data_IF_603094948176
#
_entry.id   IF_603094948176
#
_cell.length_a   1.000
_cell.length_b   1.000
_cell.length_c   1.000
_cell.angle_alpha   90.00
_cell.angle_beta   90.00
_cell.angle_gamma   90.00
#
_symmetry.space_group_name_H-M   'P 1'
#
loop_
_entity.id
_entity.type
_entity.pdbx_description
1 polymer ?
#
# COMPACT_ATOMS: atom_id res chain seq x y z
N UNK A 1 -27.06 19.13 5.78
CA UNK A 1 -27.37 19.82 6.72
C UNK A 1 -26.79 19.17 8.25
N UNK A 2 -26.03 19.78 9.16
CA UNK A 2 -25.32 18.68 9.92
C UNK A 2 -26.27 18.68 11.01
N UNK A 3 -25.73 17.74 12.26
CA UNK A 3 -26.49 17.68 13.34
C UNK A 3 -27.13 18.97 14.32
N UNK A 4 -28.61 19.04 14.01
CA UNK A 4 -29.58 20.31 14.37
C UNK A 4 -29.77 20.28 15.50
N UNK A 5 -28.04 20.60 16.93
CA UNK A 5 -27.89 20.62 17.52
C UNK A 5 -27.43 21.84 18.52
N UNK A 6 -26.99 22.28 19.53
CA UNK A 6 -26.73 23.24 20.49
C UNK A 6 -24.80 23.26 19.70
N UNK A 7 -24.08 22.44 19.16
CA UNK A 7 -23.05 21.85 18.61
C UNK A 7 -23.06 21.42 18.00
N UNK A 8 -22.27 22.04 16.61
CA UNK A 8 -21.88 21.01 15.04
C UNK A 8 -20.20 20.62 15.67
N UNK A 9 -19.63 20.79 16.45
CA UNK A 9 -18.07 20.62 16.24
C UNK A 9 -17.14 20.12 17.97
N UNK A 10 -16.41 19.02 17.91
CA UNK A 10 -16.07 18.23 19.17
C UNK A 10 -15.50 19.51 19.84
N UNK A 11 -14.74 20.34 19.63
CA UNK A 11 -13.95 21.50 19.97
C UNK A 11 -15.11 22.39 20.49
N UNK A 12 -16.08 22.24 20.64
CA UNK A 12 -17.10 23.02 21.68
C UNK A 12 -17.25 22.13 22.47
N UNK A 13 -17.58 20.88 22.43
CA UNK A 13 -17.94 20.21 23.72
C UNK A 13 -16.08 19.98 24.63
N UNK A 14 -15.37 20.06 24.21
CA UNK A 14 -14.05 20.53 25.05
C UNK A 14 -13.48 19.41 24.64
N UNK A 15 -13.41 18.69 23.63
CA UNK A 15 -12.72 17.69 22.81
C UNK A 15 -11.18 18.56 21.22
N UNK A 16 -10.25 18.48 21.65
CA UNK A 16 -9.65 19.11 20.53
C UNK A 16 -8.55 18.29 20.44
N UNK A 17 -7.85 18.64 19.22
CA UNK A 17 -6.72 17.35 18.46
C UNK A 17 -5.07 18.94 19.02
N UNK A 18 -4.42 17.92 20.27
CA UNK A 18 -3.50 18.76 20.41
C UNK A 18 -2.07 18.36 19.70
N UNK A 19 -0.95 18.64 19.90
CA UNK A 19 0.60 19.10 19.14
C UNK A 19 0.55 17.73 19.04
N UNK A 20 0.51 16.92 17.58
CA UNK A 20 1.26 15.68 17.16
C UNK A 20 -0.06 14.85 16.87
N UNK A 21 -1.13 15.41 16.92
CA UNK A 21 -1.80 14.46 16.29
C UNK A 21 -2.91 13.96 17.66
N UNK A 22 -2.62 14.26 19.05
CA UNK A 22 -3.40 13.50 20.80
C UNK A 22 -4.45 14.64 20.64
N UNK A 23 -5.62 12.98 20.80
CA UNK A 23 -6.69 14.12 21.48
C UNK A 23 -6.75 14.13 23.01
N UNK A 24 -6.74 15.64 23.03
CA UNK A 24 -6.86 15.96 24.21
C UNK A 24 -8.42 16.43 25.38
N UNK A 25 -8.78 16.08 26.02
CA UNK A 25 -10.36 16.27 26.73
C UNK A 25 -10.26 17.76 27.84
N UNK A 26 -10.94 18.57 27.55
CA UNK A 26 -10.94 20.17 28.56
C UNK A 26 -12.17 18.88 29.32
N UNK A 27 -12.10 18.19 30.50
CA UNK A 27 -13.40 17.61 31.10
C UNK A 27 -14.23 18.78 32.01
N UNK A 28 -13.75 20.03 32.29
CA UNK A 28 -14.40 20.71 33.16
C UNK A 28 -15.54 21.62 31.95
N UNK A 29 -14.88 21.97 30.60
CA UNK A 29 -15.73 22.19 29.62
C UNK A 29 -16.87 21.31 28.65
N UNK A 30 -16.43 19.65 29.09
CA UNK A 30 -17.51 18.72 28.42
C UNK A 30 -18.28 18.67 29.49
N UNK A 31 -18.37 18.25 30.78
CA UNK A 31 -19.17 18.22 31.75
C UNK A 31 -20.30 20.01 31.41
N UNK A 32 -19.59 20.59 31.32
CA UNK A 32 -20.24 21.97 31.18
C UNK A 32 -21.92 21.65 29.67
N UNK A 33 -21.19 21.57 28.78
CA UNK A 33 -21.80 21.08 27.67
C UNK A 33 -22.49 20.32 28.23
N UNK A 34 -22.45 18.73 28.57
CA UNK A 34 -23.28 18.16 29.09
C UNK A 34 -24.26 18.54 29.79
N UNK A 35 -24.33 18.79 30.49
CA UNK A 35 -24.89 19.25 31.71
C UNK A 35 -26.34 20.70 31.22
N UNK A 36 -25.72 21.28 30.25
CA UNK A 36 -26.46 21.97 29.16
C UNK A 36 -27.42 21.79 28.20
N UNK A 37 -26.51 20.81 27.51
CA UNK A 37 -27.49 19.81 26.22
C UNK A 37 -27.32 18.72 25.88
N UNK A 38 -27.40 17.65 26.78
CA UNK A 38 -26.99 16.10 26.52
C UNK A 38 -27.41 15.74 25.54
N UNK A 39 -28.54 15.51 24.54
CA UNK A 39 -29.17 15.33 23.48
C UNK A 39 -28.42 15.69 22.07
N UNK A 40 -27.94 17.21 22.04
CA UNK A 40 -26.87 17.94 21.15
C UNK A 40 -25.54 17.34 21.46
N UNK A 41 -25.06 16.60 22.75
CA UNK A 41 -23.89 16.44 22.77
C UNK A 41 -23.95 14.90 22.39
N UNK A 42 -25.02 14.13 22.39
CA UNK A 42 -24.79 12.69 21.64
C UNK A 42 -24.97 12.59 20.57
N UNK A 43 -25.55 13.53 19.83
CA UNK A 43 -26.26 13.80 18.77
C UNK A 43 -24.84 14.35 17.45
N UNK A 44 -23.84 14.95 18.46
CA UNK A 44 -22.25 14.80 18.17
C UNK A 44 -21.27 14.03 17.41
N UNK A 45 -21.86 13.41 18.75
CA UNK A 45 -20.92 11.65 18.45
C UNK A 45 -21.63 10.95 17.92
N UNK A 46 -22.75 10.42 18.08
CA UNK A 46 -23.22 9.44 17.12
C UNK A 46 -24.04 9.13 16.14
N UNK A 47 -24.41 10.50 15.50
CA UNK A 47 -25.26 11.20 14.35
C UNK A 47 -24.82 10.55 12.92
N UNK A 48 -25.83 9.76 12.67
CA UNK A 48 -25.60 8.84 11.47
C UNK A 48 -27.02 9.34 10.32
N UNK A 49 -26.99 10.27 9.68
CA UNK A 49 -27.73 10.17 8.57
C UNK A 49 -27.36 9.69 7.66
N UNK A 50 -27.79 8.63 7.37
CA UNK A 50 -27.28 7.78 5.45
C UNK A 50 -28.22 8.11 4.62
N UNK A 51 -27.75 9.27 3.78
CA UNK A 51 -28.52 9.38 2.30
C UNK A 51 -28.57 7.98 1.75
N UNK A 52 -30.44 8.08 1.59
CA UNK A 52 -30.28 6.75 0.99
C UNK A 52 -29.86 6.77 -0.51
N UNK A 53 -29.22 5.85 -1.32
CA UNK A 53 -28.31 5.97 -2.02
C UNK A 53 -29.51 5.84 -2.86
N UNK A 54 -29.61 6.63 -4.19
CA UNK A 54 -30.88 6.47 -5.18
C UNK A 54 -30.05 4.86 -6.42
N UNK A 55 -31.38 3.97 -5.75
CA UNK A 55 -30.84 2.57 -6.48
C UNK A 55 -30.90 2.69 -7.91
N UNK A 56 -31.82 3.54 -8.38
CA UNK A 56 -31.53 3.93 -9.72
C UNK A 56 -31.20 5.33 -10.75
N UNK A 57 -30.75 4.99 -11.37
CA UNK A 57 -30.32 6.72 -12.53
C UNK A 57 -30.53 6.74 -13.26
N UNK A 58 -31.70 7.74 -14.14
CA UNK A 58 -32.20 7.66 -15.13
C UNK A 58 -30.91 8.28 -16.10
N UNK A 59 -30.92 7.60 -17.11
CA UNK A 59 -29.82 7.66 -18.34
C UNK A 59 -30.05 8.44 -19.97
N UNK A 60 -31.73 8.16 -20.06
CA UNK A 60 -32.69 8.43 -20.81
C UNK A 60 -33.70 8.83 -20.70
N UNK A 61 -34.89 9.43 -21.20
CA UNK A 61 -36.47 9.17 -20.95
C UNK A 61 -36.19 7.71 -20.70
N UNK A 62 -36.82 6.90 -19.95
CA UNK A 62 -37.79 5.91 -19.94
C UNK A 62 -36.51 4.76 -19.79
N UNK A 63 -35.35 4.97 -19.58
CA UNK A 63 -34.28 4.42 -19.27
C UNK A 63 -33.65 4.81 -18.07
N UNK A 64 -33.96 3.56 -16.98
CA UNK A 64 -33.68 2.95 -15.56
C UNK A 64 -32.24 2.44 -15.55
N UNK A 65 -31.17 2.67 -15.06
CA UNK A 65 -30.00 1.49 -14.71
C UNK A 65 -29.80 1.86 -13.06
N UNK A 66 -30.23 0.39 -12.89
CA UNK A 66 -29.58 0.20 -11.09
C UNK A 66 -28.15 0.54 -10.74
N UNK A 67 -27.90 1.58 -9.84
CA UNK A 67 -26.88 2.45 -9.52
C UNK A 67 -25.93 1.15 -8.67
N UNK A 68 -24.99 0.09 -9.15
CA UNK A 68 -24.55 -0.21 -8.81
C UNK A 68 -23.22 -0.19 -7.98
N UNK A 69 -22.98 1.28 -7.97
CA UNK A 69 -21.88 1.48 -7.06
C UNK A 69 -22.32 2.62 -5.88
N UNK A 70 -24.00 3.22 -5.92
CA UNK A 70 -24.46 3.71 -4.94
C UNK A 70 -24.19 3.19 -3.52
N UNK A 71 -23.18 3.27 -2.83
CA UNK A 71 -22.85 3.33 -1.30
C UNK A 71 -23.56 4.45 -0.73
N UNK A 72 -24.79 4.43 -0.31
CA UNK A 72 -25.50 4.85 0.39
C UNK A 72 -24.60 6.43 1.55
N UNK A 73 -24.32 7.65 0.71
CA UNK A 73 -23.47 8.62 1.21
C UNK A 73 -24.02 8.87 2.63
N UNK A 74 -23.27 9.33 3.65
CA UNK A 74 -23.83 10.05 5.05
C UNK A 74 -23.99 11.41 4.70
N UNK A 75 -25.39 11.86 4.53
CA UNK A 75 -25.64 13.73 4.19
C UNK A 75 -25.10 14.62 5.81
N UNK A 76 -25.01 13.34 6.64
CA UNK A 76 -24.81 13.93 8.31
C UNK A 76 -23.89 12.68 9.10
N UNK A 77 -22.65 13.13 8.70
CA UNK A 77 -21.75 12.03 9.89
C UNK A 77 -21.45 13.25 11.39
N UNK A 78 -21.97 12.72 12.44
CA UNK A 78 -21.08 12.98 13.37
C UNK A 78 -19.82 12.84 13.81
N UNK A 79 -18.87 13.28 14.52
CA UNK A 79 -17.54 13.54 14.52
C UNK A 79 -16.52 12.11 14.42
N UNK A 80 -17.62 11.27 15.26
CA UNK A 80 -17.12 10.13 15.50
C UNK A 80 -16.76 9.21 13.88
N UNK A 81 -18.41 9.29 13.62
CA UNK A 81 -18.93 9.02 11.89
C UNK A 81 -18.22 8.95 10.33
N UNK A 82 -17.27 10.24 10.84
CA UNK A 82 -16.22 11.06 10.05
C UNK A 82 -14.93 10.04 10.08
N UNK A 83 -14.45 9.97 11.66
CA UNK A 83 -13.13 9.62 11.68
C UNK A 83 -13.31 7.55 11.04
N UNK A 84 -14.61 7.40 11.58
CA UNK A 84 -14.85 6.15 10.94
C UNK A 84 -13.69 6.24 8.97
N UNK A 85 -15.05 6.66 8.94
CA UNK A 85 -14.96 6.93 6.83
C UNK A 85 -13.80 7.26 6.65
N UNK A 86 -13.06 8.03 7.28
CA UNK A 86 -11.76 8.26 6.66
C UNK A 86 -10.66 7.07 7.08
N UNK A 87 -10.83 6.85 8.34
CA UNK A 87 -10.01 4.80 8.52
C UNK A 87 -10.53 4.30 7.70
N UNK A 88 -11.74 3.63 7.44
CA UNK A 88 -12.65 2.65 6.71
C UNK A 88 -11.52 3.37 5.20
N UNK A 89 -11.85 4.27 4.54
CA UNK A 89 -11.28 4.62 3.09
C UNK A 89 -9.51 4.75 3.04
N UNK A 90 -9.07 4.50 4.09
CA UNK A 90 -7.73 4.41 4.30
C UNK A 90 -7.05 2.91 4.43
N UNK A 91 -7.90 2.26 5.31
CA UNK A 91 -7.59 0.84 6.14
C UNK A 91 -8.17 -0.82 5.51
N UNK A 92 -9.17 -0.14 4.73
CA UNK A 92 -10.16 -1.43 3.68
C UNK A 92 -9.41 -2.13 3.06
N UNK A 93 -9.41 -3.27 3.50
CA UNK A 93 -9.02 -4.27 3.45
C UNK A 93 -9.14 -4.81 1.57
N UNK A 94 -10.01 -4.21 0.46
CA UNK A 94 -10.29 -4.14 -0.57
C UNK A 94 -9.46 -3.20 -1.56
N UNK A 95 -10.01 -1.93 -0.61
CA UNK A 95 -10.06 -0.51 -1.49
C UNK A 95 -9.37 0.51 -0.79
N UNK A 96 -8.90 0.31 0.28
CA UNK A 96 -7.74 0.93 1.72
C UNK A 96 -6.52 1.76 0.42
N UNK A 97 -6.67 2.81 0.42
CA UNK A 97 -5.21 3.47 0.07
C UNK A 97 -4.01 2.61 0.59
N UNK A 98 -3.53 2.06 1.36
CA UNK A 98 -2.92 1.92 2.34
C UNK A 98 -2.49 0.56 1.76
N UNK A 99 -3.74 -0.64 1.89
CA UNK A 99 -3.26 -1.47 1.17
C UNK A 99 -3.47 -1.22 -0.24
N UNK A 100 -4.04 -0.82 -0.75
CA UNK A 100 -3.15 -0.50 -2.48
C UNK A 100 -1.68 -0.53 -2.65
N UNK A 101 -1.27 0.50 -1.60
CA UNK A 101 0.52 0.52 -1.85
C UNK A 101 1.22 -0.33 -1.32
N UNK A 102 0.26 -1.14 -0.20
CA UNK A 102 1.29 -2.29 0.73
C UNK A 102 1.36 -3.87 -0.64
N UNK A 103 -0.13 -3.80 -1.45
CA UNK A 103 0.03 -4.81 -2.54
C UNK A 103 1.01 -4.30 -3.59
N UNK A 104 1.34 -3.11 -3.89
CA UNK A 104 1.99 -2.52 -5.02
C UNK A 104 3.48 -3.11 -4.59
N UNK A 105 3.94 -2.38 -3.47
CA UNK A 105 5.31 -2.87 -2.46
C UNK A 105 5.46 -4.26 -2.99
N UNK A 106 4.49 -5.41 -2.53
CA UNK A 106 4.30 -6.95 -2.55
C UNK A 106 4.67 -7.32 -4.03
N UNK A 107 3.87 -6.47 -4.81
CA UNK A 107 3.93 -7.17 -6.09
C UNK A 107 5.48 -6.36 -6.98
N UNK A 108 6.02 -5.57 -6.22
CA UNK A 108 7.34 -4.81 -6.68
C UNK A 108 8.47 -5.93 -6.18
N UNK A 109 8.38 -6.41 -4.65
CA UNK A 109 9.09 -7.23 -4.06
C UNK A 109 8.92 -8.70 -4.99
N UNK A 110 7.93 -9.18 -5.37
CA UNK A 110 8.08 -10.34 -6.54
C UNK A 110 8.64 -10.39 -7.75
N UNK A 111 8.44 -9.23 -8.17
CA UNK A 111 8.97 -9.13 -9.41
C UNK A 111 10.94 -8.79 -9.33
N UNK A 112 11.29 -8.25 -8.39
CA UNK A 112 12.33 -8.24 -7.74
C UNK A 112 13.25 -9.49 -7.54
N UNK A 113 12.49 -10.39 -6.57
CA UNK A 113 13.24 -11.58 -6.45
C UNK A 113 13.13 -12.94 -7.54
N UNK A 114 12.21 -12.73 -8.32
CA UNK A 114 12.73 -13.53 -9.72
C UNK A 114 13.36 -12.78 -11.02
N UNK A 115 13.33 -11.60 -10.78
CA UNK A 115 15.27 -10.89 -10.98
C UNK A 115 16.19 -11.36 -10.55
N UNK A 116 16.32 -11.44 -9.53
CA UNK A 116 17.57 -12.10 -8.85
C UNK A 116 17.58 -13.37 -9.19
N UNK A 117 16.28 -14.71 -9.01
CA UNK A 117 16.25 -16.17 -9.40
C UNK A 117 16.90 -16.20 -10.63
N UNK A 118 16.87 -15.21 -11.69
CA UNK A 118 16.83 -15.48 -13.49
C UNK A 118 18.72 -15.00 -13.45
N UNK A 119 18.97 -13.93 -12.15
CA UNK A 119 20.64 -13.40 -12.45
C UNK A 119 21.46 -14.81 -12.06
N UNK A 120 21.22 -15.18 -10.69
CA UNK A 120 21.34 -16.12 -10.28
C UNK A 120 21.97 -17.02 -11.02
N UNK A 121 20.91 -17.94 -11.98
CA UNK A 121 20.76 -18.69 -12.92
C UNK A 121 22.18 -18.54 -13.83
N UNK A 122 21.79 -17.00 -14.71
CA UNK A 122 22.65 -16.58 -15.80
C UNK A 122 24.45 -16.90 -15.09
N UNK A 123 24.64 -16.31 -13.16
CA UNK A 123 25.74 -16.25 -12.64
C UNK A 123 26.22 -17.92 -13.46
N UNK A 124 25.63 -18.41 -12.88
CA UNK A 124 26.31 -20.08 -12.59
C UNK A 124 26.23 -20.70 -13.76
N UNK A 125 25.61 -20.67 -15.27
CA UNK A 125 25.93 -21.03 -16.25
C UNK A 125 27.31 -20.43 -16.87
N UNK A 126 27.14 -18.65 -16.57
CA UNK A 126 28.69 -18.02 -16.79
C UNK A 126 29.81 -18.73 -15.82
N UNK A 127 29.88 -18.88 -14.89
CA UNK A 127 30.91 -19.55 -14.15
C UNK A 127 31.03 -21.17 -14.80
N UNK A 128 29.54 -21.91 -15.50
CA UNK A 128 30.50 -22.90 -15.67
C UNK A 128 31.29 -22.86 -17.54
N UNK A 129 30.58 -21.97 -17.78
CA UNK A 129 31.59 -22.03 -19.42
C UNK A 129 32.77 -21.53 -18.70
N UNK A 130 33.05 -20.31 -17.71
CA UNK A 130 34.41 -20.02 -17.97
C UNK A 130 35.18 -21.32 -17.17
N UNK A 131 34.84 -22.13 -15.90
CA UNK A 131 35.55 -23.30 -15.58
C UNK A 131 35.91 -24.17 -17.41
N UNK A 132 34.85 -24.60 -17.90
CA UNK A 132 35.43 -25.13 -18.97
C UNK A 132 36.37 -24.28 -19.81
N UNK A 133 36.66 -22.79 -20.24
CA UNK A 133 37.44 -22.08 -21.04
C UNK A 133 38.61 -22.56 -20.03
N UNK A 134 39.00 -22.55 -19.03
CA UNK A 134 40.03 -22.40 -18.01
C UNK A 134 40.50 -23.95 -18.42
N UNK A 135 40.11 -25.07 -18.14
CA UNK A 135 40.12 -26.45 -18.71
C UNK A 135 40.49 -26.53 -19.85
N UNK A 136 40.05 -25.74 -20.98
CA UNK A 136 40.94 -25.85 -22.73
C UNK A 136 41.99 -25.50 -22.33
N UNK A 137 42.11 -23.99 -21.51
CA UNK A 137 43.11 -23.54 -21.86
C UNK A 137 44.71 -24.08 -21.27
N UNK A 138 44.14 -24.63 -20.19
CA UNK A 138 45.37 -26.03 -19.38
C UNK A 138 45.68 -26.56 -20.27
N UNK A 139 44.52 -27.60 -20.94
CA UNK A 139 44.85 -28.14 -22.08
C UNK A 139 45.97 -27.84 -22.91
N UNK A 140 45.46 -26.74 -23.47
CA UNK A 140 46.43 -25.94 -24.82
C UNK A 140 47.40 -25.93 -24.16
N UNK A 141 48.11 -25.06 -22.66
CA UNK A 141 49.32 -24.78 -22.76
C UNK A 141 49.86 -25.90 -22.56
N UNK A 142 49.46 -27.10 -21.96
CA UNK A 142 50.08 -28.56 -21.84
C UNK A 142 50.59 -28.98 -23.09
N UNK A 143 49.55 -28.60 -24.52
CA UNK A 143 50.53 -28.94 -25.48
C UNK A 143 51.17 -28.53 -26.13
N UNK A 144 51.35 -26.92 -25.78
CA UNK A 144 52.01 -26.21 -26.26
C UNK A 144 53.97 -26.10 -25.37
N UNK A 145 53.67 -26.98 -24.30
CA UNK A 145 54.77 -26.79 -23.57
C UNK A 145 55.38 -28.18 -23.69
N UNK A 146 54.85 -29.25 -24.42
CA UNK A 146 54.97 -30.57 -24.89
C UNK A 146 55.65 -29.97 -26.68
N UNK A 147 54.83 -28.90 -27.11
CA UNK A 147 55.37 -28.68 -28.59
C UNK A 147 56.99 -27.47 -28.31
N UNK A 148 56.96 -27.51 -27.49
CA UNK A 148 57.73 -26.05 -27.50
C UNK A 148 59.17 -27.29 -26.93
N UNK A 149 58.71 -28.97 -26.29
CA UNK A 149 60.32 -29.59 -25.88
C UNK A 149 60.39 -30.03 -27.21
N UNK A 150 59.62 -30.54 -27.83
CA UNK A 150 59.53 -31.16 -29.32
C UNK A 150 60.90 -30.11 -30.64
N UNK A 151 60.25 -29.22 -30.33
CA UNK A 151 61.04 -28.08 -31.14
C UNK A 151 61.96 -28.03 -30.35
N UNK A 152 62.87 -27.90 -29.36
CA UNK A 152 63.71 -27.68 -28.60
C UNK A 152 64.98 -28.74 -28.92
N UNK A 153 64.45 -30.22 -29.13
CA UNK A 153 64.95 -31.31 -29.45
C UNK A 153 65.27 -31.86 -30.85
N UNK A 154 64.42 -30.79 -31.68
CA UNK A 154 64.61 -30.89 -33.32
C UNK A 154 66.21 -29.80 -33.20
N UNK A 155 66.22 -28.60 -33.03
CA UNK A 155 66.71 -27.96 -33.04
C UNK A 155 67.87 -27.79 -32.87
N UNK A 156 68.38 -28.67 -31.49
CA UNK A 156 69.45 -29.62 -31.22
C UNK A 156 70.26 -30.34 -32.48
N UNK A 157 69.60 -30.96 -33.12
CA UNK A 157 70.05 -32.50 -33.94
C UNK A 157 70.16 -31.79 -35.44
N UNK A 158 70.09 -30.64 -35.77
CA UNK A 158 70.33 -29.71 -36.90
C UNK A 158 71.63 -28.46 -36.48
#
# INVERSE_FOLDING_TARGET
MGATGAFDRLSQVGVRIGAGGTLELDEAAFREALARDPASVESLFVAREQTSADEFRDVAPGVRVRNTTASGGFSSLGAMGRMEEFVKRYVDAADGILTRKNNSLGDQIKGQNERIAALDLKLENRRLVLERQFLAMERAIGALQTQQSSLASIQRLG
#
